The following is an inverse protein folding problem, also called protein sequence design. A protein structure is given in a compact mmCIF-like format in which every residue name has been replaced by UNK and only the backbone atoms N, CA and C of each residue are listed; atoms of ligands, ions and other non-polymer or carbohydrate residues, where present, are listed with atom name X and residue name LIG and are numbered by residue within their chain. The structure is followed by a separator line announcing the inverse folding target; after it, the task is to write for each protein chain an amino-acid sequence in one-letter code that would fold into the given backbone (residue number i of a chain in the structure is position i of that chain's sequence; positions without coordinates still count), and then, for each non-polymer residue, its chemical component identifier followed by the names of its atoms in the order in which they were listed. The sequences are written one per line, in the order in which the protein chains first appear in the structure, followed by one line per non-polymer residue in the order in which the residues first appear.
data_IF_006964936739
#
_entry.id   IF_006964936739
#
_cell.length_a   1.000
_cell.length_b   1.000
_cell.length_c   1.000
_cell.angle_alpha   90.00
_cell.angle_beta   90.00
_cell.angle_gamma   90.00
#
_symmetry.space_group_name_H-M   'P 1'
#
loop_
_entity.id
_entity.type
_entity.pdbx_description
1 polymer ?
#
# COMPACT_ATOMS: atom_id res chain seq x y z
N UNK A 1 -5.17 6.21 2.58
CA UNK A 1 -7.24 6.44 2.23
C UNK A 1 -6.93 7.46 1.00
N UNK A 2 -6.75 8.42 1.23
CA UNK A 2 -7.16 9.37 -0.01
C UNK A 2 -6.62 8.95 -1.36
N UNK A 3 -5.85 8.11 -1.76
CA UNK A 3 -5.31 8.12 -3.01
C UNK A 3 -6.18 6.86 -3.72
N UNK A 4 -7.24 6.10 -3.00
CA UNK A 4 -8.34 4.52 -3.30
C UNK A 4 -9.18 5.43 -2.94
N UNK A 5 -9.88 6.12 -2.39
CA UNK A 5 -11.04 6.74 -1.96
C UNK A 5 -12.21 6.60 -3.00
N UNK A 6 -11.32 7.02 -4.86
CA UNK A 6 -12.63 7.07 -5.69
C UNK A 6 -13.04 5.59 -6.12
N UNK A 7 -12.23 4.55 -5.71
CA UNK A 7 -12.34 3.30 -5.96
C UNK A 7 -13.28 1.93 -5.09
N UNK A 8 -13.02 2.44 -3.74
CA UNK A 8 -13.75 1.77 -2.86
C UNK A 8 -13.88 2.68 -1.56
N UNK A 9 -15.13 2.22 -0.90
CA UNK A 9 -15.47 3.07 0.31
C UNK A 9 -13.87 2.99 1.32
N UNK A 10 -13.69 4.60 1.73
CA UNK A 10 -12.96 4.13 2.57
C UNK A 10 -12.57 3.53 4.04
N UNK A 11 -13.75 3.23 4.27
CA UNK A 11 -14.12 2.11 5.26
C UNK A 11 -13.81 0.93 5.14
N UNK A 12 -13.64 0.35 4.11
CA UNK A 12 -13.17 -1.01 3.61
C UNK A 12 -11.44 -1.19 3.34
N UNK A 13 -10.82 0.27 3.79
CA UNK A 13 -9.35 0.41 3.77
C UNK A 13 -9.04 0.29 4.77
N UNK A 14 -8.22 -0.55 5.62
CA UNK A 14 -7.72 -1.32 6.80
C UNK A 14 -6.03 -0.38 7.01
N UNK A 15 -5.66 -0.46 8.24
CA UNK A 15 -4.23 0.01 8.73
C UNK A 15 -3.70 -1.21 9.45
N UNK A 16 -2.73 -2.36 9.49
CA UNK A 16 -2.57 -3.27 10.20
C UNK A 16 -1.11 -2.81 10.28
N UNK A 17 -0.51 -2.40 12.10
CA UNK A 17 0.82 -2.21 12.38
C UNK A 17 1.23 -3.92 12.38
N UNK A 18 2.73 -4.06 12.11
CA UNK A 18 3.72 -5.13 12.13
C UNK A 18 4.88 -4.81 12.73
N UNK A 19 5.15 -5.37 13.31
CA UNK A 19 6.82 -5.40 13.71
C UNK A 19 8.10 -4.56 12.76
N UNK A 20 7.58 -4.97 11.49
CA UNK A 20 8.42 -4.44 10.37
C UNK A 20 7.94 -3.66 9.47
N UNK A 21 6.42 -3.39 9.80
CA UNK A 21 5.98 -2.64 8.53
C UNK A 21 4.80 -2.19 8.88
N UNK A 22 3.68 -1.12 8.40
CA UNK A 22 2.70 -0.89 9.18
C UNK A 22 1.41 -1.86 7.13
N UNK A 23 0.93 -2.73 7.09
CA UNK A 23 0.68 -2.56 6.30
C UNK A 23 -1.30 -2.11 5.78
N UNK A 24 -0.83 -2.24 4.74
CA UNK A 24 -2.56 -1.13 4.14
C UNK A 24 -3.27 -2.28 3.87
N UNK A 25 -4.76 -2.56 3.93
CA UNK A 25 -5.45 -3.69 3.79
C UNK A 25 -6.81 -3.73 2.82
N UNK A 26 -6.82 -3.71 1.87
CA UNK A 26 -8.31 -4.52 1.27
C UNK A 26 -9.41 -5.06 1.99
N UNK A 27 -10.24 -4.71 2.95
CA UNK A 27 -11.63 -5.29 3.53
C UNK A 27 -10.70 -6.18 5.24
N UNK A 28 -9.52 -5.10 5.12
CA UNK A 28 -9.09 -6.11 5.84
C UNK A 28 -8.71 -7.32 6.45
N UNK A 29 -7.99 -7.87 5.25
CA UNK A 29 -7.87 -9.32 4.17
C UNK A 29 -6.68 -9.22 3.50
N UNK A 30 -5.16 -10.23 4.66
CA UNK A 30 -4.08 -10.09 4.61
C UNK A 30 -3.98 -10.42 3.36
N UNK A 31 -4.98 -11.78 2.43
CA UNK A 31 -4.97 -11.82 0.71
C UNK A 31 -5.16 -10.99 0.10
N UNK A 32 -5.44 -9.65 0.89
CA UNK A 32 -5.68 -8.39 -0.38
C UNK A 32 -4.99 -7.20 0.22
N UNK A 33 -3.04 -7.15 0.54
CA UNK A 33 -2.74 -5.91 0.49
C UNK A 33 -2.13 -5.32 -0.74
N UNK A 34 -2.99 -3.88 -0.31
CA UNK A 34 -2.86 -2.93 -0.93
C UNK A 34 -1.92 -2.37 -1.14
N UNK A 35 -0.61 -1.91 -0.07
CA UNK A 35 0.87 -1.51 -0.03
C UNK A 35 1.36 -1.71 1.60
N UNK A 36 2.87 -1.52 1.50
CA UNK A 36 3.24 -1.76 3.03
C UNK A 36 3.95 -0.57 2.98
N UNK A 37 3.61 0.52 4.48
CA UNK A 37 4.45 1.67 4.69
C UNK A 37 5.63 0.82 5.47
N UNK A 38 6.77 0.91 4.68
CA UNK A 38 8.13 0.64 5.99
C UNK A 38 8.90 1.49 6.18
N UNK A 39 8.30 2.10 7.44
CA UNK A 39 9.11 3.43 7.85
C UNK A 39 9.98 3.53 8.84
N UNK A 40 10.06 2.13 9.34
CA UNK A 40 10.79 1.89 10.55
C UNK A 40 12.44 2.06 10.66
N UNK A 41 12.76 2.15 9.45
CA UNK A 41 14.35 2.50 9.17
C UNK A 41 14.55 3.95 9.70
N UNK A 42 15.78 4.13 10.03
CA UNK A 42 16.39 5.63 10.28
C UNK A 42 16.48 6.50 9.37
N UNK A 43 17.17 5.66 8.31
CA UNK A 43 17.41 6.79 7.30
C UNK A 43 17.11 6.27 6.02
N UNK A 44 15.84 5.73 5.73
CA UNK A 44 15.62 5.15 4.76
C UNK A 44 14.29 4.37 4.15
N UNK A 45 12.77 5.30 4.00
CA UNK A 45 11.19 4.94 3.96
C UNK A 45 11.49 4.48 2.59
N UNK A 46 11.21 3.02 3.08
CA UNK A 46 10.08 2.25 1.79
C UNK A 46 8.97 2.11 1.48
N UNK A 47 8.11 2.33 0.10
CA UNK A 47 6.87 1.65 -0.16
C UNK A 47 6.97 0.08 -0.48
N UNK A 48 6.16 -0.73 0.41
CA UNK A 48 5.96 -1.60 -0.81
C UNK A 48 4.99 -1.65 -1.44
N UNK A 49 4.99 -2.20 -2.97
CA UNK A 49 3.87 -2.25 -3.82
C UNK A 49 3.59 -3.64 -4.37
N UNK A 50 2.82 -4.39 -4.60
CA UNK A 50 2.27 -5.50 -5.32
C UNK A 50 2.25 -5.63 -6.66
N UNK A 51 3.03 -6.51 -7.41
CA UNK A 51 2.62 -7.26 -8.51
C UNK A 51 1.56 -7.84 -8.74
N UNK A 52 1.02 -8.37 -10.06
CA UNK A 52 0.22 -9.08 -10.17
C UNK A 52 0.17 -10.59 -9.71
N UNK A 53 1.03 -11.13 -9.13
CA UNK A 53 1.79 -12.40 -9.02
C UNK A 53 1.93 -12.36 -7.27
N UNK A 54 1.62 -11.01 -6.60
CA UNK A 54 1.67 -11.11 -5.30
C UNK A 54 2.88 -11.06 -4.90
N UNK A 55 4.01 -10.52 -5.57
CA UNK A 55 5.33 -10.26 -5.07
C UNK A 55 5.44 -8.80 -4.65
N UNK A 56 6.21 -8.66 -3.63
CA UNK A 56 6.05 -7.73 -3.41
C UNK A 56 8.07 -6.81 -3.82
N UNK A 57 7.98 -5.45 -4.47
CA UNK A 57 8.79 -5.02 -4.25
C UNK A 57 8.96 -3.53 -2.98
N UNK A 58 9.79 -3.00 -3.11
CA UNK A 58 10.60 -2.27 -2.17
C UNK A 58 10.68 -0.76 -2.97
N UNK A 59 9.80 0.40 -2.90
CA UNK A 59 10.43 1.55 -3.80
C UNK A 59 11.34 2.25 -2.45
N UNK A 60 11.98 2.81 -2.80
CA UNK A 60 13.00 4.05 -1.54
C UNK A 60 11.80 5.15 -2.15
N UNK A 61 11.71 6.06 -0.52
CA UNK A 61 11.14 6.86 -0.76
C UNK A 61 12.39 8.18 -0.21
N UNK A 62 12.20 9.55 -0.83
CA UNK A 62 13.33 10.37 -0.60
C UNK A 62 12.74 11.72 0.54
N UNK A 63 11.20 11.67 0.24
CA UNK A 63 10.23 12.12 1.10
C UNK A 63 8.70 11.09 1.00
N UNK A 64 7.83 11.79 1.82
CA UNK A 64 6.68 10.94 2.32
C UNK A 64 5.26 11.43 1.13
N UNK A 65 5.63 12.47 0.45
CA UNK A 65 5.16 13.14 -0.68
C UNK A 65 5.54 12.15 -2.00
N UNK A 66 6.12 11.25 -1.75
CA UNK A 66 7.00 10.48 -3.05
C UNK A 66 5.84 9.15 -2.70
N UNK A 67 5.13 8.86 -2.18
CA UNK A 67 4.41 7.67 -2.38
C UNK A 67 3.17 8.03 -3.17
N UNK A 68 2.76 9.38 -3.53
CA UNK A 68 1.86 10.15 -4.77
C UNK A 68 2.12 9.81 -6.39
N UNK A 69 3.88 9.55 -6.15
CA UNK A 69 4.44 8.78 -7.46
C UNK A 69 4.08 7.80 -7.92
N UNK A 70 3.45 6.81 -6.69
CA UNK A 70 3.17 5.06 -6.87
C UNK A 70 1.82 5.25 -6.72
N UNK A 71 0.77 6.08 -7.27
CA UNK A 71 -0.80 6.34 -6.83
C UNK A 71 -1.19 5.62 -7.83
N UNK A 72 -1.00 5.46 -9.09
CA UNK A 72 -1.54 4.44 -9.86
C UNK A 72 -1.26 2.82 -9.68
N UNK A 73 -0.10 3.29 -9.29
CA UNK A 73 0.25 1.39 -9.40
C UNK A 73 -0.91 0.80 -8.05
N UNK A 74 -0.96 1.66 -6.93
CA UNK A 74 -1.78 1.51 -5.43
C UNK A 74 -3.35 1.26 -5.95
N UNK A 75 -3.73 2.15 -6.95
CA UNK A 75 -4.78 1.86 -7.50
C UNK A 75 -5.69 0.98 -8.27
N UNK A 76 -4.38 0.51 -9.18
CA UNK A 76 -4.50 -0.58 -9.68
C UNK A 76 -4.76 -1.95 -8.98
N UNK A 77 -3.33 -2.24 -8.11
CA UNK A 77 -3.57 -2.92 -6.92
C UNK A 77 -5.24 -2.94 -6.32
N UNK A 78 -5.53 -2.04 -6.18
CA UNK A 78 -7.14 -2.07 -5.69
C UNK A 78 -7.73 -2.96 -6.59
N UNK A 79 -7.81 -2.34 -8.06
CA UNK A 79 -8.65 -2.77 -9.29
C UNK A 79 -9.32 -3.30 -9.41
N UNK A 80 -7.58 -4.64 -8.69
CA UNK A 80 -7.51 -6.25 -9.20
C UNK A 80 -7.91 -7.08 -7.88
N UNK A 81 -8.53 -6.57 -7.12
CA UNK A 81 -9.18 -7.05 -6.67
C UNK A 81 -10.84 -7.00 -5.93
N UNK A 82 -11.50 -6.05 -7.21
CA UNK A 82 -12.25 -5.56 -7.35
C UNK A 82 -13.49 -6.25 -8.88
N UNK A 83 -12.27 -6.77 -9.27
CA UNK A 83 -12.48 -7.97 -10.77
C UNK A 83 -12.50 -9.26 -10.33
#
# INVERSE_FOLDING_TARGET
KAIVAGLVDTSRVAMRDTKSYCGVLLDDNNRRPICRLRFNAKTQKYLGLFDDEKNETREPLDSLEDIYKHADHIRGTVQNYLT
#
